data_IF_409027995969
#
_entry.id   IF_409027995969
#
_cell.length_a   1.000
_cell.length_b   1.000
_cell.length_c   1.000
_cell.angle_alpha   90.00
_cell.angle_beta   90.00
_cell.angle_gamma   90.00
#
_symmetry.space_group_name_H-M   'P 1'
#
loop_
_entity.id
_entity.type
_entity.pdbx_description
1 polymer ?
#
# COMPACT_ATOMS: atom_id res chain seq x y z
N UNK A 1 33.24 -38.59 32.80
CA UNK A 1 32.13 -38.29 33.03
C UNK A 1 32.04 -36.92 33.61
N UNK A 2 31.63 -35.68 32.84
CA UNK A 2 31.17 -34.62 32.76
C UNK A 2 29.45 -34.16 32.29
N UNK A 3 28.85 -33.64 33.60
CA UNK A 3 27.97 -33.17 33.54
C UNK A 3 27.63 -32.07 32.49
N UNK A 4 27.24 -31.52 31.59
CA UNK A 4 27.21 -30.65 31.08
C UNK A 4 25.87 -30.02 31.39
N UNK A 5 25.90 -28.87 32.11
CA UNK A 5 24.77 -27.73 32.95
C UNK A 5 23.88 -27.66 31.63
N UNK A 6 22.42 -27.76 32.09
CA UNK A 6 21.60 -26.62 30.85
C UNK A 6 21.28 -25.03 31.43
N UNK A 7 21.38 -24.53 30.96
CA UNK A 7 21.77 -22.97 31.46
C UNK A 7 19.55 -22.90 31.17
N UNK A 8 19.28 -21.97 32.45
CA UNK A 8 18.02 -21.96 32.19
C UNK A 8 17.48 -20.78 31.78
N UNK A 9 16.84 -20.59 30.55
CA UNK A 9 16.32 -19.24 29.85
C UNK A 9 16.63 -17.79 30.18
N UNK A 10 17.02 -17.26 29.31
CA UNK A 10 17.41 -15.97 29.31
C UNK A 10 15.60 -15.37 28.98
N UNK A 11 15.31 -15.09 29.97
CA UNK A 11 13.74 -14.23 30.37
C UNK A 11 14.02 -12.97 28.93
N UNK A 12 13.14 -12.99 27.80
CA UNK A 12 13.02 -11.98 27.38
C UNK A 12 13.15 -10.74 27.80
N UNK A 13 13.45 -9.75 26.89
CA UNK A 13 13.23 -8.45 27.87
C UNK A 13 11.99 -7.68 26.96
N UNK A 14 11.09 -7.36 28.49
CA UNK A 14 9.64 -6.68 27.49
C UNK A 14 10.38 -6.23 26.66
N UNK A 15 9.54 -5.83 25.82
CA UNK A 15 9.41 -4.52 24.35
C UNK A 15 9.34 -3.62 25.07
N UNK A 16 10.08 -2.47 24.53
CA UNK A 16 10.59 -1.19 25.17
C UNK A 16 9.32 -0.17 24.69
N UNK A 17 8.80 0.82 25.66
CA UNK A 17 8.05 1.66 25.91
C UNK A 17 7.80 2.28 24.49
N UNK A 18 6.67 2.41 23.82
CA UNK A 18 5.87 2.66 22.95
C UNK A 18 6.08 3.75 23.12
N UNK A 19 6.67 4.52 21.97
CA UNK A 19 7.22 6.55 22.24
C UNK A 19 5.73 7.42 22.31
N UNK A 20 5.73 7.92 23.06
CA UNK A 20 4.03 8.86 22.76
C UNK A 20 4.10 9.60 21.69
N UNK A 21 5.13 9.84 21.38
CA UNK A 21 4.79 10.41 19.40
C UNK A 21 4.43 8.87 18.59
N UNK A 22 4.41 8.05 18.95
CA UNK A 22 4.04 7.08 17.73
C UNK A 22 2.46 6.36 18.28
N UNK A 23 2.11 7.18 19.42
CA UNK A 23 0.63 6.84 19.64
C UNK A 23 -0.34 6.86 18.83
N UNK A 24 -0.58 8.45 18.27
CA UNK A 24 -1.37 8.79 17.29
C UNK A 24 -2.31 9.16 18.67
N UNK A 25 -3.89 9.84 18.24
CA UNK A 25 -4.72 9.71 19.12
C UNK A 25 -6.04 8.80 18.58
N UNK A 26 -6.16 8.68 19.76
CA UNK A 26 -7.54 7.80 20.16
C UNK A 26 -8.96 8.34 20.23
N UNK A 27 -9.20 9.86 19.89
CA UNK A 27 -10.40 10.40 19.95
C UNK A 27 -10.97 9.52 18.50
N UNK A 28 -12.54 9.57 19.10
CA UNK A 28 -13.70 9.24 17.96
C UNK A 28 -14.16 9.79 17.11
N UNK A 29 -14.58 10.51 16.27
CA UNK A 29 -15.32 11.00 15.76
C UNK A 29 -16.38 10.47 14.86
N UNK A 30 -16.11 8.95 14.89
CA UNK A 30 -17.61 8.59 14.32
C UNK A 30 -16.94 8.49 12.81
N UNK A 31 -17.86 8.11 11.91
CA UNK A 31 -17.89 7.70 10.32
C UNK A 31 -18.66 9.13 9.67
N UNK A 32 -19.72 9.98 10.35
CA UNK A 32 -20.18 11.15 10.03
C UNK A 32 -19.32 12.25 9.20
N UNK A 33 -20.20 12.89 8.24
CA UNK A 33 -19.50 13.88 7.30
C UNK A 33 -18.86 15.25 8.47
N UNK A 34 -17.30 15.11 7.74
CA UNK A 34 -16.83 16.18 8.66
C UNK A 34 -15.58 17.17 7.78
N UNK A 35 -16.48 17.73 7.14
CA UNK A 35 -16.29 18.41 6.28
C UNK A 35 -15.60 17.88 4.58
N UNK A 36 -14.91 18.49 4.05
CA UNK A 36 -14.30 18.33 2.39
C UNK A 36 -13.41 16.62 2.52
N UNK A 37 -14.12 16.35 1.59
CA UNK A 37 -13.01 14.99 1.74
C UNK A 37 -11.42 14.58 1.24
N UNK A 38 -10.78 14.17 1.18
CA UNK A 38 -9.19 14.07 0.54
C UNK A 38 -9.25 14.28 -1.14
N UNK A 39 -10.35 13.48 -1.91
CA UNK A 39 -10.78 13.93 -3.46
C UNK A 39 -11.21 15.24 -3.79
N UNK A 40 -12.07 16.12 -2.92
CA UNK A 40 -12.72 17.65 -2.88
C UNK A 40 -11.95 17.98 -2.58
N UNK A 41 -11.00 18.05 -1.79
CA UNK A 41 -9.61 19.22 -1.49
C UNK A 41 -8.57 18.98 -2.43
N UNK A 42 -8.02 17.60 -3.15
CA UNK A 42 -7.22 17.45 -3.91
C UNK A 42 -7.35 17.12 -5.72
N UNK A 43 -8.56 16.83 -5.41
CA UNK A 43 -9.12 16.65 -7.22
C UNK A 43 -8.39 15.55 -8.04
N UNK A 44 -8.20 15.73 -9.12
CA UNK A 44 -7.47 15.02 -9.98
C UNK A 44 -5.74 14.66 -9.70
N UNK A 45 -5.15 14.30 -9.50
CA UNK A 45 -3.63 13.80 -9.33
C UNK A 45 -2.49 13.91 -10.35
N UNK A 46 -2.02 14.38 -10.51
CA UNK A 46 -0.81 14.21 -11.58
C UNK A 46 0.78 13.76 -11.43
N UNK A 47 1.68 13.28 -12.00
CA UNK A 47 2.83 13.43 -11.83
C UNK A 47 3.52 14.44 -12.66
N UNK A 48 4.42 15.06 -11.69
CA UNK A 48 4.93 16.32 -12.42
C UNK A 48 6.15 16.29 -11.77
N UNK A 49 7.25 15.84 -12.46
CA UNK A 49 8.91 15.52 -12.48
C UNK A 49 8.90 14.18 -11.44
N UNK A 50 9.67 14.29 -10.51
CA UNK A 50 9.47 13.61 -9.54
C UNK A 50 8.34 13.48 -8.59
N UNK A 51 7.33 14.29 -8.17
CA UNK A 51 6.44 14.32 -7.58
C UNK A 51 4.99 14.12 -7.79
N UNK A 52 4.43 13.37 -7.23
CA UNK A 52 2.93 13.92 -7.19
C UNK A 52 2.18 14.64 -6.27
N UNK A 53 1.79 15.34 -7.46
CA UNK A 53 1.03 16.68 -7.30
C UNK A 53 -0.75 16.94 -7.38
N UNK A 54 -1.67 17.74 -6.56
CA UNK A 54 -3.06 17.41 -6.96
C UNK A 54 -3.40 18.40 -7.94
N UNK A 55 -5.08 18.88 -8.27
CA UNK A 55 -4.96 19.29 -9.22
C UNK A 55 -4.52 21.09 -8.78
N UNK A 56 -4.76 21.48 -7.59
CA UNK A 56 -4.13 22.84 -7.69
C UNK A 56 -2.44 23.38 -7.73
N UNK A 57 -1.74 22.05 -8.31
CA UNK A 57 -0.15 21.86 -8.19
C UNK A 57 0.70 21.82 -6.49
N UNK A 58 -0.27 21.56 -5.76
CA UNK A 58 0.28 21.14 -4.34
C UNK A 58 0.71 19.68 -4.33
N UNK A 59 1.85 19.29 -3.43
CA UNK A 59 2.31 18.23 -3.60
C UNK A 59 1.40 17.59 -2.99
N UNK A 60 1.55 16.79 -3.20
CA UNK A 60 0.02 15.51 -2.08
C UNK A 60 0.86 14.32 -1.82
N UNK A 61 0.74 13.83 -0.61
CA UNK A 61 1.59 12.70 0.06
C UNK A 61 0.08 11.86 0.10
N UNK A 62 -0.02 10.95 -0.07
CA UNK A 62 -1.42 9.74 -0.14
C UNK A 62 -0.50 9.20 1.24
N UNK A 63 -1.77 8.58 2.34
CA UNK A 63 -1.34 7.88 3.46
C UNK A 63 -2.80 7.01 3.69
N UNK A 64 -2.40 5.98 4.19
CA UNK A 64 -3.55 4.97 4.00
C UNK A 64 -2.89 3.51 4.31
N UNK A 65 -4.12 2.35 4.14
CA UNK A 65 -3.50 1.23 4.59
C UNK A 65 -3.98 0.36 3.42
N UNK A 66 -3.25 -0.88 3.20
CA UNK A 66 -3.89 -1.85 2.12
C UNK A 66 -4.62 -3.29 2.69
N UNK A 67 -5.84 -3.50 2.12
CA UNK A 67 -6.74 -4.70 2.45
C UNK A 67 -4.83 -5.89 2.15
N UNK A 68 -5.75 -7.06 3.10
CA UNK A 68 -5.16 -8.19 2.81
C UNK A 68 -5.36 -8.51 1.45
N UNK A 69 -4.37 -9.20 1.28
CA UNK A 69 -5.21 -10.21 -0.16
C UNK A 69 -6.53 -10.43 -0.20
N UNK A 70 -7.38 -9.61 -1.24
CA UNK A 70 -8.72 -10.41 -0.91
C UNK A 70 -9.61 -11.68 -1.18
N UNK A 71 -8.60 -12.80 -1.85
CA UNK A 71 -9.01 -14.02 -1.66
C UNK A 71 -8.99 -14.73 -0.48
N UNK A 72 -8.18 -13.96 0.22
CA UNK A 72 -8.20 -14.64 2.00
C UNK A 72 -8.47 -13.86 2.92
N UNK A 73 -8.85 -12.52 2.62
CA UNK A 73 -9.64 -11.80 3.53
C UNK A 73 -11.39 -11.99 3.79
N UNK A 74 -11.25 -12.45 4.79
CA UNK A 74 -12.49 -12.61 5.68
C UNK A 74 -13.53 -11.64 6.10
N UNK A 75 -13.17 -10.99 6.65
CA UNK A 75 -13.88 -9.67 7.53
C UNK A 75 -14.53 -8.40 6.66
N UNK A 76 -13.97 -8.31 5.82
CA UNK A 76 -14.03 -7.30 4.37
C UNK A 76 -13.92 -5.87 5.43
N UNK A 77 -12.56 -5.46 5.75
CA UNK A 77 -12.25 -4.04 6.34
C UNK A 77 -12.55 -2.91 5.67
N UNK A 78 -12.01 -3.55 4.42
CA UNK A 78 -11.95 -3.25 3.26
C UNK A 78 -12.53 -2.54 2.27
N UNK A 79 -13.51 -3.62 2.46
CA UNK A 79 -15.11 -3.77 1.35
C UNK A 79 -16.45 -2.82 2.51
N UNK A 80 -15.53 -2.68 3.82
CA UNK A 80 -17.16 -1.13 4.15
C UNK A 80 -16.72 -0.10 4.30
N UNK A 81 -18.11 0.46 3.93
CA UNK A 81 -17.91 1.65 4.16
C UNK A 81 -17.96 3.09 4.94
N UNK A 82 -18.53 2.22 6.14
CA UNK A 82 -18.03 2.68 7.41
C UNK A 82 -16.90 2.86 7.75
N UNK A 83 -16.12 1.67 7.46
CA UNK A 83 -14.74 1.81 7.46
C UNK A 83 -14.15 2.40 7.10
N UNK A 84 -14.24 2.74 5.96
CA UNK A 84 -13.36 3.85 5.54
C UNK A 84 -13.67 5.18 5.75
N UNK A 85 -14.97 5.17 6.06
CA UNK A 85 -15.29 6.74 6.10
C UNK A 85 -14.86 7.33 7.75
N UNK A 86 -14.70 5.99 8.61
CA UNK A 86 -14.05 6.03 9.93
C UNK A 86 -12.47 5.99 9.85
N UNK A 87 -11.59 5.80 8.80
CA UNK A 87 -10.57 5.91 8.89
C UNK A 87 -10.16 7.25 8.30
N UNK A 88 -11.09 8.04 7.10
CA UNK A 88 -11.16 8.88 6.81
C UNK A 88 -10.83 10.08 7.56
N UNK A 89 -11.84 9.66 8.40
CA UNK A 89 -12.61 10.87 9.40
C UNK A 89 -11.10 10.99 11.00
N UNK A 90 -11.32 9.75 11.26
CA UNK A 90 -10.09 9.21 12.78
C UNK A 90 -8.39 9.36 12.15
N UNK A 91 -8.45 8.55 11.46
CA UNK A 91 -7.10 8.35 11.08
C UNK A 91 -6.21 9.35 10.26
N UNK A 92 -7.12 9.98 9.37
CA UNK A 92 -6.85 11.39 8.30
C UNK A 92 -6.58 10.43 6.66
N UNK A 93 -6.76 8.94 6.94
CA UNK A 93 -6.45 8.40 5.72
C UNK A 93 -7.13 8.90 3.96
N UNK A 94 -6.33 8.81 3.59
CA UNK A 94 -6.48 9.27 2.31
C UNK A 94 -6.60 8.71 0.99
N UNK A 95 -6.02 7.83 0.95
CA UNK A 95 -6.23 6.53 0.37
C UNK A 95 -6.50 4.66 0.63
N UNK A 96 -7.16 4.20 0.25
CA UNK A 96 -7.23 2.33 0.39
C UNK A 96 -6.40 1.97 -0.84
N UNK A 97 -5.71 0.72 -0.76
CA UNK A 97 -4.95 -0.17 -1.55
C UNK A 97 -6.05 -1.40 -2.02
N UNK A 98 -6.28 -1.73 -2.86
CA UNK A 98 -7.19 -2.80 -2.61
C UNK A 98 -6.44 -4.12 -3.52
N UNK A 99 -5.73 -4.75 -2.37
CA UNK A 99 -4.65 -5.94 -3.27
C UNK A 99 -5.48 -7.47 -3.40
N UNK A 100 -6.16 -6.82 -4.98
CA UNK A 100 -6.62 -8.29 -5.65
C UNK A 100 -5.82 -9.62 -5.90
N UNK A 101 -5.41 -10.59 -5.29
CA UNK A 101 -4.77 -11.81 -4.90
C UNK A 101 -4.79 -12.13 -7.03
N UNK A 102 -4.07 -12.29 -7.50
CA UNK A 102 -4.36 -13.23 -8.36
C UNK A 102 -4.29 -14.65 -9.06
N UNK A 103 -2.81 -15.31 -8.43
CA UNK A 103 -3.08 -16.44 -8.58
C UNK A 103 -3.61 -17.34 -7.78
N UNK A 104 -3.64 -17.28 -6.50
CA UNK A 104 -3.70 -18.45 -5.48
C UNK A 104 -5.32 -19.22 -5.19
N UNK A 105 -5.38 -19.80 -4.55
CA UNK A 105 -7.34 -20.58 -5.26
C UNK A 105 -8.06 -19.70 -4.63
N UNK A 106 -8.97 -19.60 -5.35
CA UNK A 106 -10.42 -18.23 -5.00
C UNK A 106 -10.29 -17.07 -5.13
N UNK A 107 -8.68 -16.77 -6.05
CA UNK A 107 -8.58 -15.63 -6.93
C UNK A 107 -8.55 -15.28 -8.07
N UNK A 108 -8.25 -14.14 -8.49
CA UNK A 108 -8.40 -14.10 -10.15
C UNK A 108 -8.52 -15.35 -11.03
N UNK A 109 -7.74 -15.65 -11.34
CA UNK A 109 -7.30 -16.72 -12.09
C UNK A 109 -8.34 -18.12 -12.10
N UNK A 110 -8.51 -18.38 -10.50
CA UNK A 110 -9.94 -19.29 -10.71
C UNK A 110 -11.27 -18.81 -10.31
N UNK A 111 -11.44 -17.88 -10.19
CA UNK A 111 -12.77 -16.89 -9.82
C UNK A 111 -12.85 -15.32 -10.41
N UNK A 112 -12.84 -15.00 -11.87
CA UNK A 112 -12.59 -13.56 -11.99
C UNK A 112 -13.60 -13.05 -11.56
N UNK A 113 -14.41 -12.79 -11.47
CA UNK A 113 -16.13 -12.67 -11.34
C UNK A 113 -16.20 -11.97 -9.65
N UNK A 114 -15.74 -12.74 -8.68
CA UNK A 114 -15.49 -12.49 -7.53
C UNK A 114 -14.68 -11.66 -6.93
N UNK A 115 -13.46 -11.96 -7.18
CA UNK A 115 -12.48 -10.78 -7.16
C UNK A 115 -12.17 -9.45 -8.20
N UNK A 116 -12.87 -9.32 -9.23
CA UNK A 116 -13.20 -8.46 -9.38
C UNK A 116 -14.55 -7.69 -8.87
N UNK A 117 -15.62 -7.75 -7.96
CA UNK A 117 -16.54 -7.51 -7.59
C UNK A 117 -16.23 -6.97 -6.38
N UNK A 118 -15.08 -7.84 -5.54
CA UNK A 118 -14.73 -7.51 -4.70
C UNK A 118 -13.55 -6.00 -4.62
N UNK A 119 -12.94 -5.87 -5.71
CA UNK A 119 -11.93 -4.97 -6.14
C UNK A 119 -13.27 -3.48 -6.14
N UNK A 120 -14.29 -3.94 -7.39
CA UNK A 120 -15.51 -2.76 -7.71
C UNK A 120 -16.17 -2.40 -6.29
N UNK A 121 -16.27 -3.27 -5.39
CA UNK A 121 -16.82 -2.50 -4.14
C UNK A 121 -16.00 -1.84 -3.28
N UNK A 122 -14.82 -2.13 -3.26
CA UNK A 122 -13.76 -0.88 -2.40
C UNK A 122 -13.97 -0.16 -3.37
N UNK A 123 -13.33 0.06 -4.94
CA UNK A 123 -13.48 1.57 -5.59
C UNK A 123 -14.49 2.27 -5.53
N UNK A 124 -16.18 1.43 -5.08
CA UNK A 124 -17.11 1.80 -4.99
C UNK A 124 -17.27 3.09 -3.69
N UNK A 125 -16.78 2.61 -2.55
CA UNK A 125 -17.06 2.84 -1.66
C UNK A 125 -15.65 3.46 -1.21
N UNK A 126 -14.69 3.40 -1.80
CA UNK A 126 -13.53 5.16 -1.83
C UNK A 126 -13.91 6.16 -2.64
N UNK A 127 -15.09 6.27 -3.25
CA UNK A 127 -15.59 6.91 -3.91
C UNK A 127 -17.05 7.67 -3.18
N UNK A 128 -17.45 6.60 -2.84
CA UNK A 128 -18.69 7.23 -1.72
C UNK A 128 -17.80 7.94 -0.37
N UNK A 129 -17.14 7.46 -0.19
CA UNK A 129 -15.92 8.08 1.09
C UNK A 129 -15.19 9.30 1.08
N UNK A 130 -14.74 9.50 -0.31
CA UNK A 130 -14.34 10.54 -1.04
C UNK A 130 -12.51 10.46 -0.75
N UNK A 131 -11.83 9.18 -0.84
CA UNK A 131 -10.47 8.82 -0.53
C UNK A 131 -10.02 8.02 -1.72
N UNK A 132 -9.00 8.64 -1.89
CA UNK A 132 -7.95 7.97 -3.64
C UNK A 132 -8.26 6.30 -3.20
N UNK A 133 -8.23 5.09 -4.08
CA UNK A 133 -8.00 3.79 -4.14
C UNK A 133 -7.12 3.80 -5.29
N UNK A 134 -6.35 2.54 -4.88
CA UNK A 134 -5.34 1.77 -5.75
C UNK A 134 -5.81 0.42 -5.88
N UNK A 135 -6.04 0.00 -7.23
CA UNK A 135 -6.73 -0.95 -7.51
C UNK A 135 -5.31 -1.79 -8.08
N UNK A 136 -4.70 -3.00 -7.69
CA UNK A 136 -3.78 -3.62 -7.50
C UNK A 136 -3.69 -4.81 -7.96
N UNK A 137 -3.32 -5.86 -8.99
CA UNK A 137 -2.91 -6.79 -9.14
C UNK A 137 -1.85 -7.28 -8.31
N UNK A 138 -2.27 -8.10 -7.61
CA UNK A 138 -1.25 -8.72 -6.35
C UNK A 138 -0.84 -9.60 -6.92
N UNK A 139 0.16 -9.87 -8.01
CA UNK A 139 0.83 -10.78 -8.01
C UNK A 139 2.05 -10.99 -7.98
N UNK A 140 2.98 -11.68 -8.08
CA UNK A 140 4.20 -12.05 -8.39
C UNK A 140 4.70 -12.82 -10.02
N UNK A 141 3.77 -12.81 -10.69
CA UNK A 141 4.03 -13.38 -11.88
C UNK A 141 3.31 -12.69 -13.04
N UNK A 142 2.74 -11.66 -12.47
CA UNK A 142 1.73 -10.82 -13.93
C UNK A 142 2.00 -10.69 -15.14
N UNK A 143 3.73 -10.63 -15.22
CA UNK A 143 4.05 -10.89 -16.90
C UNK A 143 3.83 -12.35 -17.51
N UNK A 144 3.42 -13.60 -16.74
CA UNK A 144 2.54 -14.46 -17.09
C UNK A 144 1.17 -14.80 -17.55
N UNK A 145 0.49 -13.68 -16.83
CA UNK A 145 -0.90 -13.18 -16.70
C UNK A 145 -1.24 -11.66 -17.78
N UNK A 146 -0.42 -11.80 -18.99
CA UNK A 146 -0.34 -10.56 -18.88
C UNK A 146 -2.05 -10.50 -20.33
N UNK A 147 -2.37 -11.30 -20.45
CA UNK A 147 -3.38 -10.52 -21.27
C UNK A 147 -4.85 -10.69 -20.10
N UNK A 148 -4.85 -11.46 -19.18
CA UNK A 148 -5.82 -11.20 -18.12
C UNK A 148 -5.38 -10.03 -17.03
N UNK A 149 -4.38 -9.34 -17.06
CA UNK A 149 -3.58 -8.02 -16.54
C UNK A 149 -4.52 -6.97 -17.69
N UNK A 150 -4.30 -6.91 -18.82
CA UNK A 150 -4.86 -6.45 -19.67
C UNK A 150 -6.26 -6.37 -20.08
N UNK A 151 -7.15 -7.30 -19.79
CA UNK A 151 -8.16 -7.40 -19.69
C UNK A 151 -9.44 -6.31 -18.48
N UNK A 152 -8.75 -7.34 -17.20
CA UNK A 152 -9.08 -6.75 -16.36
C UNK A 152 -8.37 -4.83 -16.09
N UNK A 153 -7.74 -4.33 -16.57
CA UNK A 153 -7.62 -2.73 -16.36
C UNK A 153 -8.17 -2.18 -17.34
N UNK A 154 -8.18 -2.86 -18.40
CA UNK A 154 -9.34 -2.22 -19.38
C UNK A 154 -10.78 -1.84 -19.25
N UNK A 155 -10.97 -2.97 -18.07
CA UNK A 155 -12.22 -2.83 -17.90
C UNK A 155 -12.55 -1.67 -16.49
N UNK A 156 -11.91 -1.76 -15.69
CA UNK A 156 -11.62 -0.97 -14.66
C UNK A 156 -11.72 0.52 -15.40
N UNK A 157 -10.46 0.76 -16.29
CA UNK A 157 -10.66 2.49 -16.47
C UNK A 157 -11.77 2.22 -17.81
N UNK A 158 -12.72 0.97 -18.33
CA UNK A 158 -13.92 1.83 -18.84
C UNK A 158 -15.23 2.19 -17.73
N UNK A 159 -14.87 1.53 -16.61
CA UNK A 159 -15.94 1.62 -15.88
C UNK A 159 -15.54 2.92 -14.48
N UNK A 160 -14.57 3.04 -13.99
CA UNK A 160 -13.94 4.08 -13.27
C UNK A 160 -12.70 5.44 -14.21
N UNK A 161 -12.52 5.29 -14.89
CA UNK A 161 -11.64 6.20 -15.83
C UNK A 161 -11.73 8.06 -15.44
N UNK A 162 -13.00 7.88 -15.45
CA UNK A 162 -13.59 9.43 -15.25
C UNK A 162 -13.62 10.19 -13.77
N UNK A 163 -12.90 8.87 -12.70
CA UNK A 163 -13.10 9.39 -11.18
C UNK A 163 -11.67 9.33 -10.86
N UNK A 164 -11.33 10.46 -10.34
CA UNK A 164 -10.08 11.15 -9.47
C UNK A 164 -9.37 10.61 -8.91
N UNK A 165 -10.51 9.93 -8.21
CA UNK A 165 -10.00 8.77 -6.84
C UNK A 165 -9.10 7.38 -7.24
N UNK A 166 -9.35 7.29 -8.55
CA UNK A 166 -8.60 5.81 -9.12
C UNK A 166 -6.93 5.89 -9.67
N UNK A 167 -6.26 4.56 -8.71
CA UNK A 167 -4.91 5.01 -9.26
C UNK A 167 -4.90 3.27 -9.44
N UNK A 168 -4.29 3.12 -10.43
CA UNK A 168 -3.80 1.58 -11.19
C UNK A 168 -2.57 1.01 -10.77
N UNK A 169 -2.24 0.02 -10.39
CA UNK A 169 -1.17 -0.67 -10.02
C UNK A 169 -1.42 -2.01 -10.72
N UNK A 170 -0.52 -2.70 -11.76
CA UNK A 170 -0.27 -3.38 -12.59
C UNK A 170 0.41 -4.45 -12.10
N UNK A 171 1.04 -4.55 -11.17
CA UNK A 171 1.92 -5.51 -10.66
C UNK A 171 2.31 -4.99 -9.44
N UNK A 172 1.96 -5.81 -8.56
CA UNK A 172 2.54 -5.57 -7.21
C UNK A 172 4.04 -5.80 -6.62
N UNK A 173 4.20 -7.40 -7.12
CA UNK A 173 5.53 -7.84 -6.57
C UNK A 173 6.69 -8.42 -7.90
N UNK A 174 6.92 -7.68 -9.08
CA UNK A 174 8.05 -8.56 -9.48
C UNK A 174 9.00 -9.29 -8.79
N UNK A 175 8.79 -10.47 -9.00
CA UNK A 175 10.34 -11.23 -8.86
C UNK A 175 11.86 -10.64 -9.42
N UNK A 176 12.85 -11.07 -9.32
CA UNK A 176 14.20 -10.96 -10.20
C UNK A 176 13.91 -10.78 -11.65
N UNK A 177 13.35 -10.34 -12.10
CA UNK A 177 13.08 -10.36 -13.85
C UNK A 177 13.99 -9.06 -14.16
N UNK A 178 14.16 -9.40 -15.75
CA UNK A 178 15.07 -8.62 -16.49
C UNK A 178 14.13 -7.26 -16.58
N UNK A 179 14.25 -5.97 -16.32
CA UNK A 179 13.48 -4.84 -16.39
C UNK A 179 12.91 -4.70 -18.23
N UNK A 180 14.08 -4.61 -18.60
CA UNK A 180 14.16 -4.55 -20.04
C UNK A 180 13.68 -5.34 -21.21
N UNK A 181 13.72 -6.25 -20.70
CA UNK A 181 12.98 -7.54 -21.53
C UNK A 181 11.55 -8.39 -21.75
N UNK A 182 11.46 -7.71 -20.39
CA UNK A 182 10.36 -8.19 -19.14
C UNK A 182 8.83 -7.50 -18.90
N UNK A 183 9.85 -6.91 -17.61
CA UNK A 183 8.80 -6.16 -17.32
C UNK A 183 8.36 -4.69 -17.60
N UNK A 184 9.55 -3.69 -18.57
CA UNK A 184 8.82 -2.96 -19.09
C UNK A 184 7.68 -2.87 -20.48
N UNK A 185 7.72 -4.22 -21.25
CA UNK A 185 7.10 -4.58 -22.52
C UNK A 185 5.80 -5.15 -21.70
N UNK A 186 5.58 -5.66 -20.25
CA UNK A 186 4.40 -5.52 -19.62
C UNK A 186 3.58 -5.18 -18.95
N UNK A 187 4.65 -4.09 -18.71
CA UNK A 187 4.01 -2.22 -17.87
C UNK A 187 3.24 -2.02 -19.72
N UNK A 188 3.84 -1.47 -20.34
CA UNK A 188 3.70 -0.57 -21.72
C UNK A 188 2.66 -1.22 -21.85
N UNK A 189 2.28 -2.44 -21.91
CA UNK A 189 0.94 -3.44 -22.83
C UNK A 189 0.03 -3.00 -21.67
N UNK A 190 -0.22 -3.04 -20.57
CA UNK A 190 -0.96 -2.33 -19.29
C UNK A 190 -1.54 -1.36 -19.58
N UNK A 191 -0.20 -0.06 -19.44
CA UNK A 191 -0.24 1.31 -19.76
C UNK A 191 -1.31 1.32 -20.91
N UNK A 192 -1.44 0.71 -22.02
CA UNK A 192 -1.92 1.06 -23.40
C UNK A 192 -3.65 0.36 -23.08
N UNK A 193 -3.36 -0.25 -22.77
CA UNK A 193 -5.16 -1.20 -22.97
C UNK A 193 -5.74 0.19 -21.21
N UNK A 194 -5.32 0.78 -20.34
CA UNK A 194 -5.79 2.06 -19.09
C UNK A 194 -5.95 3.02 -20.10
N UNK A 195 -4.95 3.33 -20.80
CA UNK A 195 -4.95 4.88 -21.85
C UNK A 195 -5.81 5.21 -22.67
N UNK A 196 -5.92 3.71 -22.95
CA UNK A 196 -7.32 3.95 -24.40
C UNK A 196 -8.59 4.55 -23.31
N UNK A 197 -8.80 4.18 -22.54
CA UNK A 197 -10.42 4.56 -21.55
C UNK A 197 -10.19 5.86 -20.56
N UNK A 198 -8.75 6.12 -20.03
CA UNK A 198 -8.65 6.50 -18.86
C UNK A 198 -7.10 7.23 -19.50
N UNK A 199 -7.12 8.57 -20.08
CA UNK A 199 -6.29 9.30 -20.25
C UNK A 199 -5.43 10.27 -19.02
N UNK A 200 -5.83 9.94 -18.13
CA UNK A 200 -5.25 11.16 -16.69
C UNK A 200 -4.97 10.70 -15.67
N UNK A 201 -5.51 9.35 -15.05
CA UNK A 201 -4.97 8.76 -13.79
C UNK A 201 -3.65 7.86 -13.67
N UNK A 202 -3.36 7.94 -12.40
CA UNK A 202 -2.23 7.62 -11.86
C UNK A 202 -1.65 6.40 -11.99
N UNK A 203 -0.68 5.45 -12.81
CA UNK A 203 -0.72 4.17 -12.79
C UNK A 203 1.10 4.33 -11.92
N UNK A 204 0.78 3.19 -10.85
CA UNK A 204 2.16 3.30 -10.30
C UNK A 204 2.77 1.48 -10.74
N UNK A 205 4.09 1.68 -11.27
CA UNK A 205 4.79 0.42 -11.83
C UNK A 205 5.70 -0.37 -11.25
N UNK A 206 5.42 -1.96 -10.93
CA UNK A 206 5.92 -2.52 -10.04
C UNK A 206 7.39 -2.74 -10.62
N UNK A 207 8.42 -2.36 -10.03
CA UNK A 207 10.11 -2.81 -10.17
C UNK A 207 10.31 -3.91 -9.43
N UNK A 208 11.67 -4.36 -9.81
CA UNK A 208 12.14 -5.77 -10.08
C UNK A 208 12.10 -5.88 -8.42
N UNK A 209 12.67 -7.73 -8.16
CA UNK A 209 12.66 -7.89 -6.31
C UNK A 209 12.40 -7.37 -5.54
N UNK A 210 11.01 -7.98 -6.07
CA UNK A 210 9.57 -7.34 -4.76
C UNK A 210 9.59 -5.94 -4.96
N UNK A 211 9.76 -5.20 -5.51
CA UNK A 211 9.41 -3.73 -6.02
C UNK A 211 10.83 -3.01 -5.15
N UNK A 212 11.93 -3.65 -5.01
CA UNK A 212 12.78 -2.49 -4.23
C UNK A 212 14.02 -2.32 -5.53
N UNK A 213 13.99 -2.61 -6.40
CA UNK A 213 14.77 -2.64 -7.41
C UNK A 213 14.60 -1.19 -7.97
N UNK A 214 14.55 0.00 -7.71
CA UNK A 214 13.94 0.83 -8.49
C UNK A 214 15.13 1.70 -9.41
N UNK A 215 16.52 2.11 -8.78
CA UNK A 215 17.08 2.05 -9.41
C UNK A 215 17.41 1.70 -10.83
N UNK A 216 17.10 -0.02 -11.05
CA UNK A 216 16.76 -0.87 -12.25
C UNK A 216 16.06 0.05 -13.42
N UNK A 217 14.69 0.74 -12.89
CA UNK A 217 14.16 1.44 -13.56
C UNK A 217 14.40 2.40 -13.88
N UNK A 218 14.78 3.03 -13.09
CA UNK A 218 15.70 4.35 -12.89
C UNK A 218 16.77 4.74 -14.43
N UNK A 219 17.17 3.56 -14.83
CA UNK A 219 18.05 3.77 -15.94
C UNK A 219 17.66 3.78 -17.28
N UNK A 220 16.20 3.15 -17.10
CA UNK A 220 15.01 3.19 -18.60
C UNK A 220 13.45 3.13 -18.23
N UNK A 221 13.44 4.33 -18.10
CA UNK A 221 11.89 4.30 -17.50
C UNK A 221 10.84 4.22 -18.57
N UNK A 222 9.84 3.84 -18.23
CA UNK A 222 8.62 3.26 -18.88
C UNK A 222 8.25 5.15 -19.50
N UNK A 223 8.11 5.37 -21.16
CA UNK A 223 7.26 6.65 -21.42
C UNK A 223 6.11 6.81 -21.11
N UNK A 224 5.85 7.91 -20.74
CA UNK A 224 4.08 8.31 -20.82
C UNK A 224 4.26 9.31 -19.87
N UNK A 225 2.59 9.55 -19.49
CA UNK A 225 2.43 10.67 -18.11
C UNK A 225 1.53 9.66 -17.19
N UNK A 226 1.78 10.56 -15.99
CA UNK A 226 1.21 10.15 -14.59
C UNK A 226 1.71 8.91 -14.07
N UNK A 227 2.98 8.63 -14.53
CA UNK A 227 3.67 6.97 -14.20
C UNK A 227 4.19 7.40 -12.98
N UNK A 228 4.31 6.38 -12.16
CA UNK A 228 4.82 6.92 -10.60
C UNK A 228 5.62 5.07 -10.23
N UNK A 229 6.59 5.04 -9.81
CA UNK A 229 7.57 3.25 -9.54
C UNK A 229 7.39 3.45 -8.16
N UNK A 230 6.70 1.79 -7.83
CA UNK A 230 6.40 1.26 -6.71
C UNK A 230 7.81 0.90 -6.01
N UNK A 231 7.91 1.50 -4.61
CA UNK A 231 9.26 0.89 -3.63
C UNK A 231 8.56 0.19 -2.43
N UNK A 232 8.69 -1.05 -2.38
CA UNK A 232 8.38 -1.72 -1.00
C UNK A 232 9.09 -2.03 -0.19
N UNK A 233 9.08 -2.10 1.12
CA UNK A 233 9.98 -2.59 2.12
C UNK A 233 9.19 -3.07 3.33
N UNK A 234 10.18 -3.80 4.05
CA UNK A 234 9.57 -3.96 5.43
C UNK A 234 10.83 -3.40 6.81
N UNK A 235 10.30 -2.67 7.28
CA UNK A 235 11.57 -2.01 8.36
C UNK A 235 12.77 -2.58 8.48
N UNK A 236 12.34 -4.10 9.35
CA UNK A 236 13.22 -5.26 9.92
C UNK A 236 14.07 -5.02 9.09
N UNK A 237 13.96 -5.43 7.52
CA UNK A 237 14.91 -6.37 6.66
C UNK A 237 15.63 -4.93 6.41
N UNK A 238 14.60 -4.28 5.65
CA UNK A 238 15.31 -2.80 4.67
C UNK A 238 15.54 -1.89 5.50
N UNK A 239 16.85 -1.37 5.45
CA UNK A 239 17.76 -0.43 5.81
C UNK A 239 18.40 0.81 4.98
N UNK A 240 19.27 1.24 5.42
CA UNK A 240 20.17 2.18 4.51
C UNK A 240 20.21 1.82 3.16
N UNK A 241 20.46 1.16 2.76
CA UNK A 241 20.64 0.20 1.53
C UNK A 241 19.51 0.08 0.67
N UNK A 242 18.54 0.23 1.17
CA UNK A 242 17.41 0.56 -0.06
C UNK A 242 17.07 1.89 -0.22
N UNK A 243 17.05 2.55 1.18
CA UNK A 243 16.77 3.98 0.97
C UNK A 243 18.08 4.72 -0.20
N UNK A 244 19.39 4.14 0.18
CA UNK A 244 20.04 4.46 -0.94
C UNK A 244 19.77 4.06 -2.05
N UNK A 245 19.31 3.08 -2.63
CA UNK A 245 18.55 2.83 -4.16
C UNK A 245 17.78 3.94 -4.54
N UNK A 246 16.53 4.32 -3.64
CA UNK A 246 15.70 5.00 -3.86
C UNK A 246 16.12 6.43 -4.09
N UNK A 247 17.13 6.73 -3.03
CA UNK A 247 17.46 8.22 -3.74
C UNK A 247 18.48 7.86 -4.63
N UNK A 248 19.43 6.87 -4.96
CA UNK A 248 20.19 7.14 -6.71
C UNK A 248 19.13 7.06 -7.43
N UNK A 249 17.44 6.23 -7.26
CA UNK A 249 16.45 6.21 -8.82
C UNK A 249 15.86 8.08 -8.67
N UNK A 250 15.55 8.17 -7.71
CA UNK A 250 15.38 9.61 -7.79
C UNK A 250 16.21 11.01 -8.03
N UNK A 251 17.43 10.34 -7.44
CA UNK A 251 18.56 11.50 -8.30
C UNK A 251 18.46 11.83 -9.85
N UNK A 252 17.91 10.48 -10.86
CA UNK A 252 17.39 10.30 -11.51
C UNK A 252 16.42 10.63 -12.44
N UNK A 253 15.48 11.26 -11.58
CA UNK A 253 14.06 12.22 -11.68
C UNK A 253 12.64 10.73 -11.52
N UNK A 254 13.28 9.36 -10.87
CA UNK A 254 12.35 8.78 -11.19
C UNK A 254 11.21 9.47 -10.24
N UNK A 255 10.09 9.27 -10.22
CA UNK A 255 9.08 9.51 -9.29
C UNK A 255 8.37 8.26 -8.59
N UNK A 256 8.30 8.09 -7.16
CA UNK A 256 8.40 7.22 -6.36
C UNK A 256 6.84 7.05 -5.55
N UNK A 257 6.24 6.21 -5.18
CA UNK A 257 5.08 5.76 -4.36
C UNK A 257 5.56 4.05 -3.43
N UNK A 258 5.60 4.24 -2.04
CA UNK A 258 5.50 2.99 -1.61
C UNK A 258 4.29 2.56 -1.62
N UNK A 259 3.75 1.88 -2.04
CA UNK A 259 2.32 1.06 -2.31
C UNK A 259 2.30 -0.12 -1.28
N UNK A 260 3.48 -0.37 -0.77
CA UNK A 260 3.28 -1.89 0.32
C UNK A 260 4.48 -1.22 1.43
N UNK A 261 4.20 -1.33 2.49
CA UNK A 261 5.03 -1.39 3.82
C UNK A 261 4.71 -1.92 5.04
N UNK A 262 5.72 -2.23 5.72
CA UNK A 262 5.68 -2.70 7.15
C UNK A 262 6.52 -2.65 7.92
N UNK A 263 6.41 -2.23 9.53
CA UNK A 263 7.43 -1.79 10.31
C UNK A 263 7.69 -3.81 10.84
N UNK A 264 7.73 -4.46 10.09
CA UNK A 264 8.08 -5.69 10.31
C UNK A 264 9.35 -6.26 9.53
N UNK A 265 9.28 -7.95 9.21
CA UNK A 265 10.52 -8.70 8.58
C UNK A 265 9.38 -9.06 7.21
N UNK A 266 10.06 -9.20 6.42
CA UNK A 266 9.42 -8.74 4.80
C UNK A 266 8.88 -10.57 5.00
N UNK A 267 8.96 -11.31 6.22
CA UNK A 267 8.00 -12.20 5.82
C UNK A 267 6.88 -12.38 5.96
N UNK A 268 5.91 -11.14 6.19
CA UNK A 268 5.01 -10.93 6.33
C UNK A 268 4.70 -10.42 8.19
N UNK A 269 5.40 -10.55 9.03
CA UNK A 269 5.65 -9.99 10.35
C UNK A 269 5.34 -11.53 11.43
N UNK A 270 5.71 -12.91 10.92
CA UNK A 270 5.61 -14.14 11.33
C UNK A 270 5.78 -14.59 12.25
N UNK A 271 7.60 -13.43 12.73
CA UNK A 271 7.88 -13.68 14.36
C UNK A 271 7.44 -12.84 15.28
N UNK A 272 6.39 -12.09 14.77
CA UNK A 272 5.83 -11.28 15.84
C UNK A 272 6.63 -9.84 16.29
N UNK A 273 7.41 -9.54 15.59
CA UNK A 273 8.77 -8.17 15.67
C UNK A 273 8.06 -7.65 15.18
N UNK A 274 8.11 -6.46 15.87
CA UNK A 274 8.40 -4.89 15.32
C UNK A 274 9.25 -4.21 15.13
N UNK A 275 10.13 -3.03 14.08
CA UNK A 275 10.86 -2.29 14.52
C UNK A 275 10.57 -0.87 14.05
N UNK A 276 10.31 -0.09 15.03
CA UNK A 276 9.84 1.48 15.28
C UNK A 276 10.66 1.81 14.67
N UNK A 277 12.26 1.69 15.37
CA UNK A 277 13.24 3.04 15.07
C UNK A 277 13.50 2.73 13.88
N UNK A 278 13.71 1.75 12.92
CA UNK A 278 13.87 1.64 11.32
C UNK A 278 12.53 2.19 10.94
N UNK A 279 11.40 1.59 10.78
CA UNK A 279 10.41 2.42 10.73
C UNK A 279 10.17 4.23 10.25
N UNK A 280 10.65 4.63 11.65
CA UNK A 280 11.12 5.85 11.86
C UNK A 280 11.80 6.49 10.95
N UNK A 281 13.00 6.12 10.67
CA UNK A 281 13.27 6.70 9.34
C UNK A 281 13.00 6.77 8.48
N UNK A 282 12.20 5.34 8.00
CA UNK A 282 11.88 5.27 6.45
C UNK A 282 10.58 6.65 6.24
N UNK A 283 9.73 6.69 7.33
CA UNK A 283 8.67 7.61 7.66
C UNK A 283 9.80 9.24 7.92
N UNK A 284 10.59 9.58 7.85
CA UNK A 284 11.39 11.03 7.99
C UNK A 284 11.92 10.70 6.74
N UNK A 285 12.40 9.82 5.76
CA UNK A 285 12.31 10.05 4.47
C UNK A 285 11.73 9.99 3.40
N UNK A 286 10.35 9.38 3.36
CA UNK A 286 9.39 9.85 3.06
C UNK A 286 8.64 10.58 3.08
N UNK A 287 8.37 11.56 4.51
CA UNK A 287 7.95 12.81 4.56
C UNK A 287 9.15 14.13 4.02
N UNK A 288 10.12 13.53 3.97
CA UNK A 288 11.45 14.62 3.33
C UNK A 288 11.11 14.57 1.66
N UNK A 289 11.09 14.09 1.06
CA UNK A 289 10.78 13.87 -0.04
C UNK A 289 8.99 13.79 -0.58
N UNK A 290 7.92 13.55 0.55
CA UNK A 290 7.11 13.69 -0.05
C UNK A 290 6.51 12.92 -0.89
N UNK A 291 6.93 11.13 -0.39
CA UNK A 291 6.63 10.34 -1.00
C UNK A 291 5.01 9.92 -0.29
N UNK A 292 3.91 9.27 -0.62
CA UNK A 292 2.82 8.43 -0.39
C UNK A 292 3.10 7.30 -0.14
N UNK A 293 2.26 7.00 0.69
CA UNK A 293 2.64 5.45 1.35
C UNK A 293 1.22 4.67 1.63
N UNK A 294 1.14 3.13 1.55
CA UNK A 294 0.37 2.24 1.91
C UNK A 294 0.96 1.14 3.02
N UNK A 295 0.03 1.18 3.92
CA UNK A 295 0.98 0.02 5.32
C UNK A 295 0.10 -1.43 4.88
N UNK A 296 1.17 -2.52 4.88
CA UNK A 296 0.29 -3.60 4.65
C UNK A 296 0.38 -4.00 6.42
N UNK A 297 -0.81 -4.79 7.11
CA UNK A 297 -2.11 -4.65 6.13
C UNK A 297 -3.31 -4.15 6.91
N UNK A 298 -3.94 -3.84 6.42
CA UNK A 298 -5.91 -3.83 7.30
C UNK A 298 -6.03 -5.54 7.68
N UNK A 299 -6.00 -5.77 8.63
CA UNK A 299 -6.78 -7.20 8.84
C UNK A 299 -6.47 -7.26 10.04
N UNK A 300 -6.87 -8.39 10.75
CA UNK A 300 -7.33 -9.01 12.04
C UNK A 300 -6.55 -9.94 12.50
N UNK A 301 -5.47 -10.26 11.83
CA UNK A 301 -4.47 -11.89 11.88
C UNK A 301 -4.29 -12.28 13.56
N UNK A 302 -3.94 -12.94 14.19
CA UNK A 302 -4.25 -13.23 15.64
C UNK A 302 -2.26 -13.05 15.89
N UNK A 303 -1.34 -13.87 14.96
CA UNK A 303 -0.05 -13.91 15.57
C UNK A 303 0.88 -12.73 14.18
N UNK A 304 0.15 -12.81 13.26
CA UNK A 304 1.12 -11.57 12.55
C UNK A 304 1.29 -10.08 12.68
N UNK A 305 2.59 -9.93 13.35
CA UNK A 305 2.87 -8.11 13.22
C UNK A 305 2.35 -7.38 12.19
N UNK A 306 2.20 -7.80 11.39
CA UNK A 306 1.67 -6.50 10.02
C UNK A 306 0.27 -6.77 10.40
N UNK A 307 -0.93 -7.24 10.65
CA UNK A 307 -1.60 -6.78 10.70
C UNK A 307 -1.94 -5.82 11.32
N UNK A 308 -2.73 -4.79 11.28
CA UNK A 308 -2.74 -3.46 12.09
C UNK A 308 -3.89 -3.63 13.25
N UNK A 309 -4.76 -4.33 12.49
CA UNK A 309 -5.85 -4.68 13.96
C UNK A 309 -5.59 -5.63 14.90
N UNK A 310 -6.40 -6.00 15.96
CA UNK A 310 -6.40 -6.96 16.82
C UNK A 310 -7.78 -7.90 16.57
N UNK A 311 -7.73 -9.13 16.66
CA UNK A 311 -8.80 -10.34 16.44
C UNK A 311 -10.17 -10.06 16.95
N UNK A 312 -10.08 -8.83 17.82
CA UNK A 312 -11.37 -8.52 18.02
C UNK A 312 -12.17 -7.08 17.62
N UNK A 313 -11.10 -6.70 16.96
CA UNK A 313 -11.71 -5.37 16.15
C UNK A 313 -13.04 -5.27 15.23
N UNK A 314 -14.17 -4.66 15.38
CA UNK A 314 -15.05 -4.15 15.23
C UNK A 314 -14.63 -4.31 13.36
N UNK A 315 -15.96 -4.71 12.39
CA UNK A 315 -15.72 -4.47 11.18
C UNK A 315 -16.14 -3.14 10.39
N UNK A 316 -16.89 -2.41 11.18
CA UNK A 316 -16.62 -0.88 10.81
C UNK A 316 -16.06 0.07 11.26
N UNK A 317 -15.19 0.46 11.88
CA UNK A 317 -14.54 1.10 12.68
C UNK A 317 -14.76 1.39 14.18
N UNK A 318 -14.16 2.46 14.48
CA UNK A 318 -14.17 2.19 15.88
C UNK A 318 -12.78 2.14 17.03
N UNK A 319 -11.74 1.95 16.01
CA UNK A 319 -10.63 0.92 16.24
C UNK A 319 -9.77 2.42 16.91
N UNK A 320 -9.63 2.30 18.22
CA UNK A 320 -8.93 2.96 19.58
C UNK A 320 -7.60 1.41 19.48
N UNK A 321 -6.73 2.71 20.59
CA UNK A 321 -5.38 1.79 20.63
C UNK A 321 -5.86 0.52 20.80
N UNK A 322 -6.74 -0.06 21.99
CA UNK A 322 -7.05 -1.24 22.09
C UNK A 322 -7.57 -2.16 21.38
N UNK A 323 -7.72 -1.47 20.31
CA UNK A 323 -8.05 -2.56 18.44
C UNK A 323 -6.83 -2.76 17.74
N UNK A 324 -5.87 -2.10 18.19
CA UNK A 324 -4.13 -1.86 16.92
C UNK A 324 -3.40 -3.39 17.95
N UNK A 325 -2.73 -3.78 16.75
CA UNK A 325 -1.37 -3.99 17.66
C UNK A 325 -0.61 -4.79 16.19
N UNK A 326 0.85 -4.79 16.46
CA UNK A 326 1.88 -4.98 16.12
C UNK A 326 2.18 -3.83 15.62
N UNK A 327 2.45 -3.50 14.33
CA UNK A 327 2.93 -1.57 13.76
C UNK A 327 1.64 -0.81 13.67
N UNK A 328 0.27 -1.57 14.29
CA UNK A 328 -0.95 -0.75 13.77
C UNK A 328 -0.99 0.60 14.45
N UNK A 329 -0.99 0.73 16.43
CA UNK A 329 -0.35 2.04 16.65
C UNK A 329 0.77 3.09 16.00
N UNK A 330 1.30 2.55 15.30
CA UNK A 330 2.48 3.40 14.59
C UNK A 330 2.31 3.54 13.28
N UNK A 331 1.50 3.10 12.71
CA UNK A 331 0.68 3.06 11.42
C UNK A 331 -0.38 4.84 11.52
N UNK A 332 -1.13 4.66 12.40
CA UNK A 332 -2.16 5.14 12.47
C UNK A 332 -1.43 6.32 13.15
N UNK A 333 -0.79 7.01 14.03
CA UNK A 333 0.44 7.85 14.21
C UNK A 333 0.78 8.43 12.95
N UNK A 334 1.00 8.02 12.56
CA UNK A 334 1.88 8.37 10.30
C UNK A 334 0.94 8.55 9.97
N UNK A 335 -0.74 8.51 9.66
CA UNK A 335 -1.62 8.51 9.07
C UNK A 335 -2.25 9.96 9.58
N UNK A 336 -2.31 10.72 10.99
CA UNK A 336 -2.67 11.39 11.97
C UNK A 336 -1.57 12.42 11.49
N UNK A 337 0.05 12.25 11.57
CA UNK A 337 0.76 13.49 11.22
C UNK A 337 0.29 14.49 10.29
N UNK A 338 0.62 15.62 9.99
CA UNK A 338 0.35 16.66 9.19
C UNK A 338 1.16 16.82 8.53
#
# INVERSE_FOLDING_TARGET
MGVAGCDPGGAESPPAPIDPLDMGSDEDVGSGDMGPTPVELHGQLAVVGAELRDEHGERMQLKGPSSMWLNWENEGFAQNLEALRWMRNNWRATVIRAAMGVEPDGAYLTNPDKARSQVEQIVDNAIAAGVYVIIDWHDHNAHQHKDQAVQFFSEMATKYGDKPNVIYEPFNEPLDLDWQGTLKPYHEAVIAAIRAKDPDNVIVLGTPNWSQDVDRAAESPVAGTNLLYTLHFYACTHTDWLRGKADGARAKGLPLLVTEWGATHADGGTDGQVCLDAARLWHEWMNTHGIGWTAWKLDNCGQDSSCILAPNAPVTGGWTSTYLKGHGVFVRARMQDE
#
